data_IF_863730050063
#
_entry.id   IF_863730050063
#
_cell.length_a   1.000
_cell.length_b   1.000
_cell.length_c   1.000
_cell.angle_alpha   90.00
_cell.angle_beta   90.00
_cell.angle_gamma   90.00
#
_symmetry.space_group_name_H-M   'P 1'
#
loop_
_entity.id
_entity.type
_entity.pdbx_description
1 polymer ?
#
# COMPACT_ATOMS: atom_id res chain seq x y z
N UNK A 1 13.85 -6.51 -17.87
CA UNK A 1 12.84 -7.75 -17.14
C UNK A 1 12.54 -6.79 -15.41
N UNK A 2 13.05 -5.73 -15.37
CA UNK A 2 11.93 -4.83 -13.95
C UNK A 2 11.11 -4.13 -14.64
N UNK A 3 10.95 -3.90 -16.08
CA UNK A 3 9.38 -2.81 -16.00
C UNK A 3 8.44 -3.91 -16.43
N UNK A 4 8.68 -4.80 -16.61
CA UNK A 4 7.76 -6.08 -16.72
C UNK A 4 6.76 -6.12 -15.21
N UNK A 5 8.09 -6.20 -14.26
CA UNK A 5 7.31 -6.41 -13.06
C UNK A 5 6.79 -5.29 -12.41
N UNK A 6 7.14 -3.99 -12.97
CA UNK A 6 6.53 -2.49 -12.62
C UNK A 6 5.01 -2.84 -13.11
N UNK A 7 4.90 -2.83 -14.54
CA UNK A 7 3.73 -3.62 -15.02
C UNK A 7 2.46 -4.40 -15.00
N UNK A 8 2.86 -5.78 -14.08
CA UNK A 8 2.47 -6.69 -13.57
C UNK A 8 1.43 -6.27 -12.36
N UNK A 9 2.54 -5.52 -11.55
CA UNK A 9 1.78 -4.89 -10.15
C UNK A 9 0.81 -3.76 -10.42
N UNK A 10 0.74 -2.89 -10.70
CA UNK A 10 0.01 -1.95 -11.45
C UNK A 10 -1.02 -3.04 -12.57
N UNK A 11 -1.33 -3.48 -13.16
CA UNK A 11 -1.96 -4.27 -13.42
C UNK A 11 -2.99 -5.26 -12.17
N UNK A 12 -2.38 -5.81 -11.58
CA UNK A 12 -2.99 -6.47 -10.26
C UNK A 12 -3.48 -5.32 -9.62
N UNK A 13 -3.24 -4.51 -8.90
CA UNK A 13 -3.19 -3.29 -7.92
C UNK A 13 -4.85 -2.93 -8.95
N UNK A 14 -4.82 -2.70 -10.08
CA UNK A 14 -5.88 -2.12 -10.99
C UNK A 14 -7.38 -3.45 -10.84
N UNK A 15 -6.86 -4.36 -10.96
CA UNK A 15 -8.12 -5.31 -10.73
C UNK A 15 -8.52 -5.81 -8.83
N UNK A 16 -7.35 -5.39 -8.43
CA UNK A 16 -8.14 -5.23 -7.00
C UNK A 16 -8.96 -4.20 -6.73
N UNK A 17 -8.58 -2.98 -6.97
CA UNK A 17 -10.19 -2.07 -7.03
C UNK A 17 -11.21 -2.01 -7.98
N UNK A 18 -11.26 -3.00 -8.96
CA UNK A 18 -12.69 -3.67 -9.60
C UNK A 18 -13.19 -4.68 -9.25
N UNK A 19 -12.59 -5.56 -8.51
CA UNK A 19 -13.18 -6.71 -7.78
C UNK A 19 -14.04 -5.84 -6.54
N UNK A 20 -12.89 -5.00 -5.75
CA UNK A 20 -13.87 -4.30 -5.13
C UNK A 20 -15.14 -3.27 -5.48
N UNK A 21 -15.25 -3.05 -6.19
CA UNK A 21 -16.27 -1.99 -7.10
C UNK A 21 -17.01 -3.36 -7.42
N UNK A 22 -16.83 -4.39 -7.40
CA UNK A 22 -17.90 -5.08 -7.91
C UNK A 22 -17.97 -5.76 -9.61
N UNK A 23 -16.67 -5.51 -10.09
CA UNK A 23 -16.62 -5.28 -11.35
C UNK A 23 -15.99 -6.65 -12.00
N UNK A 24 -15.76 -6.89 -13.35
CA UNK A 24 -14.92 -8.06 -13.64
C UNK A 24 -13.85 -7.14 -14.04
N UNK A 25 -12.58 -7.82 -14.21
CA UNK A 25 -11.64 -7.20 -15.07
C UNK A 25 -11.37 -7.69 -16.24
N UNK A 26 -11.00 -6.64 -17.13
CA UNK A 26 -11.11 -7.28 -18.71
C UNK A 26 -9.77 -7.64 -18.84
N UNK A 27 -9.37 -8.80 -19.37
CA UNK A 27 -8.04 -9.32 -19.35
C UNK A 27 -8.14 -9.78 -20.47
N UNK A 28 -8.62 -9.37 -21.58
CA UNK A 28 -8.52 -10.06 -23.27
C UNK A 28 -6.98 -9.50 -23.76
N UNK A 29 -6.41 -8.55 -23.23
CA UNK A 29 -5.17 -7.88 -23.49
C UNK A 29 -4.00 -8.77 -22.35
N UNK A 30 -4.16 -9.52 -21.51
CA UNK A 30 -3.69 -9.84 -20.31
C UNK A 30 -2.38 -11.11 -21.04
N UNK A 31 -1.15 -11.05 -20.56
CA UNK A 31 -0.97 -12.25 -21.26
C UNK A 31 -0.80 -13.56 -19.89
N UNK A 32 -0.22 -14.62 -20.79
CA UNK A 32 -0.26 -15.95 -19.73
C UNK A 32 0.33 -15.93 -18.38
N UNK A 33 1.51 -14.94 -18.64
CA UNK A 33 1.64 -14.54 -17.49
C UNK A 33 0.79 -13.94 -16.25
N UNK A 34 0.38 -12.54 -16.98
CA UNK A 34 -0.35 -11.97 -15.94
C UNK A 34 -1.55 -12.63 -15.33
N UNK A 35 -2.01 -13.79 -16.16
CA UNK A 35 -3.23 -14.36 -15.90
C UNK A 35 -3.13 -15.59 -14.80
N UNK A 36 -1.98 -15.85 -14.53
CA UNK A 36 -1.28 -17.05 -13.33
C UNK A 36 -1.33 -16.10 -12.28
N UNK A 37 -1.96 -14.69 -12.29
CA UNK A 37 -1.61 -13.81 -10.51
C UNK A 37 -3.65 -13.75 -10.20
N UNK A 38 -4.56 -14.11 -11.29
CA UNK A 38 -5.60 -13.79 -11.29
C UNK A 38 -6.66 -13.88 -10.03
N UNK A 39 -6.04 -15.36 -9.15
CA UNK A 39 -7.04 -15.94 -8.48
C UNK A 39 -6.86 -15.81 -6.93
N UNK A 40 -5.95 -14.98 -6.59
CA UNK A 40 -4.71 -14.93 -5.39
C UNK A 40 -6.05 -13.76 -4.35
N UNK A 41 -6.36 -12.39 -4.96
CA UNK A 41 -7.37 -10.98 -4.68
C UNK A 41 -8.94 -11.98 -4.74
N UNK A 42 -9.47 -12.49 -5.55
CA UNK A 42 -10.32 -12.99 -4.87
C UNK A 42 -10.93 -13.78 -4.24
N UNK A 43 -9.82 -15.11 -3.91
CA UNK A 43 -9.22 -16.07 -2.88
C UNK A 43 -10.05 -15.32 -1.54
N UNK A 44 -9.08 -14.35 -1.74
CA UNK A 44 -8.49 -13.66 -0.21
C UNK A 44 -9.70 -12.96 0.12
N UNK A 45 -10.78 -12.27 -0.48
CA UNK A 45 -11.87 -11.71 -0.66
C UNK A 45 -13.19 -12.42 0.30
N UNK A 46 -13.07 -13.70 -0.45
CA UNK A 46 -14.02 -15.04 -0.32
C UNK A 46 -13.46 -15.45 1.10
N UNK A 47 -12.54 -15.51 1.80
CA UNK A 47 -12.08 -16.32 2.81
C UNK A 47 -12.16 -14.77 3.53
N UNK A 48 -12.54 -13.82 3.72
CA UNK A 48 -12.57 -12.31 4.10
C UNK A 48 -13.61 -11.88 4.47
N UNK A 49 -14.74 -12.52 4.39
CA UNK A 49 -16.52 -11.71 3.83
C UNK A 49 -16.85 -10.55 4.61
N UNK A 50 -16.49 -10.91 5.87
CA UNK A 50 -16.57 -9.70 6.84
C UNK A 50 -16.11 -8.51 6.71
N UNK A 51 -14.91 -8.25 5.68
CA UNK A 51 -14.22 -7.07 5.72
C UNK A 51 -14.61 -6.18 4.64
N UNK A 52 -15.52 -7.14 3.83
CA UNK A 52 -15.75 -6.76 2.26
C UNK A 52 -16.96 -7.12 2.15
N UNK A 53 -17.87 -6.60 3.43
CA UNK A 53 -19.78 -6.68 3.69
C UNK A 53 -19.95 -5.06 3.53
N UNK A 54 -19.24 -4.52 4.02
CA UNK A 54 -19.55 -2.59 4.11
C UNK A 54 -18.95 -1.77 2.70
N UNK A 55 -18.84 -1.91 1.45
CA UNK A 55 -17.96 -0.39 1.02
C UNK A 55 -17.48 0.56 0.97
N UNK A 56 -18.48 1.11 1.64
CA UNK A 56 -17.92 2.30 2.43
C UNK A 56 -17.46 2.91 3.61
N UNK A 57 -16.64 1.48 3.98
CA UNK A 57 -15.60 1.23 4.98
C UNK A 57 -14.42 0.92 4.18
N UNK A 58 -14.02 0.87 2.61
CA UNK A 58 -13.07 0.44 2.11
C UNK A 58 -12.27 1.90 1.45
N UNK A 59 -11.57 1.95 1.10
CA UNK A 59 -10.46 2.59 0.50
C UNK A 59 -9.94 2.57 -0.18
N UNK A 60 -9.19 2.30 -1.41
CA UNK A 60 -8.55 1.55 -2.70
C UNK A 60 -7.78 2.61 -3.39
N UNK A 61 -6.37 2.67 -3.72
CA UNK A 61 -5.73 3.33 -4.26
C UNK A 61 -6.04 4.72 -4.39
N UNK A 62 -6.48 4.85 -2.89
CA UNK A 62 -6.69 6.42 -2.97
C UNK A 62 -5.11 7.42 -2.28
N UNK A 63 -4.86 8.31 -3.21
CA UNK A 63 -3.45 9.39 -2.98
C UNK A 63 -3.74 10.04 -1.99
N UNK A 64 -3.25 10.18 -0.92
CA UNK A 64 -3.12 11.12 0.20
C UNK A 64 -2.04 11.65 0.68
N UNK A 65 -2.04 13.10 1.08
CA UNK A 65 -0.53 14.23 1.56
C UNK A 65 -1.23 13.90 3.51
N UNK A 66 0.33 13.93 4.33
CA UNK A 66 0.14 14.43 5.42
C UNK A 66 -0.04 16.02 5.33
N UNK A 67 -0.75 16.47 5.98
CA UNK A 67 -0.92 18.16 6.13
C UNK A 67 0.09 18.73 7.05
N UNK A 68 0.80 17.77 7.97
CA UNK A 68 1.70 18.60 8.56
C UNK A 68 3.06 18.01 8.37
N UNK A 69 3.45 16.69 8.12
CA UNK A 69 4.67 16.18 8.09
C UNK A 69 5.25 15.90 6.43
N UNK A 70 4.56 16.50 5.75
CA UNK A 70 5.24 17.08 4.42
C UNK A 70 5.07 15.70 4.02
N UNK A 71 4.54 14.53 3.86
CA UNK A 71 4.46 13.47 3.05
C UNK A 71 3.34 12.91 2.11
N UNK A 72 3.42 12.30 0.99
CA UNK A 72 2.32 11.70 0.54
C UNK A 72 2.41 10.14 0.06
N UNK A 73 1.31 9.88 -0.25
CA UNK A 73 1.14 8.30 -0.27
C UNK A 73 -0.07 7.39 -1.05
N UNK A 74 -0.07 6.15 -1.92
CA UNK A 74 -1.07 5.98 -2.09
C UNK A 74 -1.40 4.50 -1.40
N UNK A 75 -2.20 4.50 -0.09
CA UNK A 75 -2.14 3.01 0.33
C UNK A 75 -3.19 2.08 -0.94
N UNK A 76 -3.07 1.04 -1.07
CA UNK A 76 -3.50 -0.23 -1.70
C UNK A 76 -4.58 -0.58 -1.48
N UNK A 77 -4.71 -0.59 0.15
CA UNK A 77 -6.46 -0.73 0.54
C UNK A 77 -6.38 -0.86 2.21
N UNK A 78 -7.39 -0.27 2.18
CA UNK A 78 -7.75 0.38 3.78
C UNK A 78 -9.33 -0.32 4.37
N UNK A 79 -9.60 -0.59 5.08
CA UNK A 79 -10.58 -1.37 5.76
C UNK A 79 -10.72 -0.36 6.63
N UNK A 80 -11.46 0.45 7.07
CA UNK A 80 -11.29 1.26 7.92
C UNK A 80 -12.16 0.55 9.21
N UNK A 81 -11.07 1.37 10.30
CA UNK A 81 -11.29 0.20 11.48
C UNK A 81 -11.13 -0.75 11.93
N UNK A 82 -10.40 -1.29 10.36
CA UNK A 82 -9.87 -2.78 10.70
C UNK A 82 -8.15 -3.23 9.94
N UNK A 83 -8.41 -2.45 8.96
CA UNK A 83 -7.10 -3.12 8.47
C UNK A 83 -6.24 -1.86 7.71
N UNK A 84 -4.91 -2.03 7.63
CA UNK A 84 -4.06 -1.45 6.36
C UNK A 84 -3.52 -2.71 5.69
N UNK A 85 -4.11 -2.58 4.42
CA UNK A 85 -2.79 -4.11 3.47
C UNK A 85 -2.51 -3.30 2.77
N UNK A 86 -1.00 -3.93 2.37
CA UNK A 86 -0.32 -3.24 1.18
C UNK A 86 -0.39 -4.89 -0.04
N UNK A 87 -0.67 -4.68 -0.79
CA UNK A 87 -0.57 -5.87 -1.70
C UNK A 87 0.21 -6.13 -2.82
N UNK A 88 1.61 -7.17 -2.25
CA UNK A 88 2.33 -7.38 -2.80
C UNK A 88 2.63 -8.47 -4.12
N UNK A 89 3.48 -8.54 -5.14
CA UNK A 89 3.65 -9.77 -5.99
C UNK A 89 5.12 -10.46 -5.38
N UNK A 90 5.35 -10.05 -4.56
CA UNK A 90 6.76 -10.73 -3.77
C UNK A 90 6.29 -10.87 -2.26
N UNK A 91 7.75 -11.57 -1.66
CA UNK A 91 7.74 -11.78 -0.10
C UNK A 91 7.58 -10.33 0.70
N UNK A 92 7.26 -10.48 1.68
CA UNK A 92 7.09 -9.84 2.69
C UNK A 92 9.02 -9.80 3.12
N UNK A 93 8.86 -7.83 3.37
CA UNK A 93 10.02 -7.36 3.87
C UNK A 93 9.79 -7.21 5.05
N UNK A 94 10.36 -7.14 6.10
CA UNK A 94 10.96 -7.25 7.69
C UNK A 94 11.06 -5.62 7.85
N UNK A 95 11.85 -5.31 6.70
CA UNK A 95 12.72 -4.25 7.23
C UNK A 95 12.05 -2.76 6.82
N UNK A 96 11.70 -3.14 5.56
CA UNK A 96 10.61 -2.08 4.66
C UNK A 96 8.97 -2.12 4.81
N UNK A 97 8.15 -3.03 4.79
CA UNK A 97 6.63 -3.00 4.28
C UNK A 97 6.26 -3.01 5.93
N UNK A 98 6.55 -2.69 6.84
CA UNK A 98 6.07 -2.48 8.33
C UNK A 98 5.99 -0.70 8.35
N UNK A 99 7.22 0.02 7.56
CA UNK A 99 7.49 1.04 7.83
C UNK A 99 6.51 1.82 6.53
N UNK A 100 6.01 1.40 5.67
CA UNK A 100 5.13 1.74 4.29
C UNK A 100 3.90 1.53 5.27
N UNK A 101 3.43 0.35 6.31
CA UNK A 101 2.19 0.41 7.09
C UNK A 101 1.80 1.25 7.54
N UNK A 102 2.70 1.68 8.37
CA UNK A 102 2.63 2.85 9.76
C UNK A 102 2.34 3.72 9.19
N UNK A 103 3.28 4.52 7.52
CA UNK A 103 3.13 5.78 6.68
C UNK A 103 1.89 6.01 6.67
N UNK A 104 1.28 4.63 5.57
CA UNK A 104 -0.32 4.64 5.17
C UNK A 104 -1.38 4.87 6.53
N UNK A 105 -1.40 4.00 7.57
CA UNK A 105 -2.27 4.69 8.51
C UNK A 105 -2.15 5.39 9.16
N UNK A 106 -1.29 6.55 9.44
CA UNK A 106 -0.93 7.73 9.94
C UNK A 106 -1.33 9.02 8.59
N UNK A 107 -1.42 8.59 7.31
CA UNK A 107 -1.77 9.40 6.44
C UNK A 107 -3.32 9.25 6.34
N UNK A 108 -3.70 7.51 6.28
CA UNK A 108 -5.64 7.52 6.69
C UNK A 108 -6.14 8.54 7.57
N UNK A 109 -5.55 8.49 9.05
CA UNK A 109 -5.95 8.93 10.01
C UNK A 109 -5.72 10.60 9.92
N UNK A 110 -4.85 11.12 9.79
CA UNK A 110 -4.84 12.29 9.27
C UNK A 110 -5.64 13.04 8.10
N UNK A 111 -6.11 12.59 7.37
CA UNK A 111 -7.13 12.84 6.20
C UNK A 111 -8.90 12.26 6.49
N UNK A 112 -9.19 11.93 7.87
CA UNK A 112 -10.13 11.76 8.55
C UNK A 112 -10.73 10.46 8.96
N UNK A 113 -9.66 9.61 8.66
CA UNK A 113 -9.95 8.07 8.62
C UNK A 113 -10.26 8.28 10.32
N UNK A 114 -10.99 6.74 10.96
CA UNK A 114 -11.22 6.62 11.87
C UNK A 114 -9.82 6.31 12.76
N UNK A 115 -10.05 6.98 14.08
CA UNK A 115 -9.21 6.99 14.73
C UNK A 115 -9.32 5.54 16.00
N UNK A 116 -8.31 4.74 15.74
CA UNK A 116 -7.79 3.65 16.52
C UNK A 116 -6.65 2.96 16.37
N UNK A 117 -6.78 1.37 16.14
CA UNK A 117 -5.83 0.64 16.41
C UNK A 117 -6.16 -0.48 14.80
N UNK A 118 -5.67 0.14 13.64
CA UNK A 118 -5.18 -0.97 13.11
C UNK A 118 -4.62 -1.96 12.82
N UNK A 119 -4.76 -3.21 12.01
CA UNK A 119 -3.94 -4.13 11.87
C UNK A 119 -3.18 -4.13 10.88
N UNK A 120 -2.28 -4.40 10.81
CA UNK A 120 -0.86 -3.99 9.29
C UNK A 120 -1.21 -5.56 8.74
N UNK A 121 -1.58 -5.53 7.49
CA UNK A 121 -0.99 -6.90 6.66
C UNK A 121 0.00 -6.52 5.34
N UNK A 122 0.57 -7.62 5.15
CA UNK A 122 1.13 -7.38 3.52
C UNK A 122 0.39 -8.87 2.99
N UNK A 123 -0.46 -8.59 1.95
CA UNK A 123 -1.07 -9.51 0.85
C UNK A 123 -0.26 -9.92 -0.05
N UNK A 124 0.50 -10.71 0.12
CA UNK A 124 1.36 -11.55 -1.05
C UNK A 124 0.41 -12.36 -2.09
N UNK A 125 -0.02 -11.63 -3.53
CA UNK A 125 -0.08 -12.36 -4.57
C UNK A 125 1.00 -13.54 -4.91
N UNK A 126 0.59 -14.68 -5.06
CA UNK A 126 1.39 -15.72 -5.82
C UNK A 126 1.13 -16.04 -7.15
N UNK A 127 2.09 -16.60 -7.74
CA UNK A 127 2.17 -16.69 -9.65
C UNK A 127 1.09 -17.64 -9.97
N UNK A 128 1.00 -18.73 -8.62
CA UNK A 128 0.13 -19.83 -8.67
C UNK A 128 -1.61 -19.79 -8.53
N UNK A 129 -1.98 -18.66 -8.03
CA UNK A 129 -3.16 -17.84 -7.89
C UNK A 129 -3.68 -18.12 -6.85
N UNK A 130 -2.68 -18.26 -5.59
CA UNK A 130 -2.91 -18.41 -4.46
C UNK A 130 -2.45 -16.87 -3.38
N UNK A 131 -2.32 -16.95 -2.53
CA UNK A 131 -1.88 -16.19 -1.74
C UNK A 131 -1.88 -16.06 -0.39
N UNK A 132 -1.27 -15.00 0.50
CA UNK A 132 -0.60 -15.39 1.52
C UNK A 132 -1.27 -13.78 2.69
N UNK A 133 -1.54 -13.58 3.75
CA UNK A 133 -1.87 -12.13 4.40
C UNK A 133 -0.77 -12.50 5.17
N UNK A 134 0.06 -11.54 5.43
CA UNK A 134 1.52 -11.79 6.40
C UNK A 134 1.31 -10.54 7.42
N UNK A 135 0.57 -10.99 8.46
CA UNK A 135 1.02 -9.74 9.78
C UNK A 135 2.66 -9.09 9.72
N UNK A 136 2.20 -7.59 9.44
CA UNK A 136 3.52 -7.25 9.49
C UNK A 136 3.47 -5.99 10.42
N UNK A 137 3.06 -6.32 11.74
CA UNK A 137 3.01 -5.12 12.57
C UNK A 137 4.36 -5.05 13.47
N UNK A 138 4.91 -3.89 13.79
CA UNK A 138 5.92 -3.54 14.13
C UNK A 138 6.02 -2.57 15.01
N UNK A 139 5.89 -2.82 16.97
CA UNK A 139 6.19 -1.26 17.72
C UNK A 139 7.07 -0.33 17.95
N UNK A 140 7.73 -0.55 16.63
CA UNK A 140 8.94 0.79 16.51
C UNK A 140 8.80 1.20 14.81
N UNK A 141 8.04 0.13 13.92
CA UNK A 141 7.91 1.37 12.57
C UNK A 141 7.84 2.41 12.48
N UNK A 142 6.71 3.28 13.45
CA UNK A 142 6.36 4.45 13.39
C UNK A 142 7.50 5.38 14.10
N UNK A 143 8.49 4.81 14.88
CA UNK A 143 9.39 5.93 15.46
C UNK A 143 11.21 6.23 14.10
N UNK A 144 11.24 4.61 13.45
CA UNK A 144 11.92 4.82 12.53
C UNK A 144 11.28 5.39 11.07
N UNK A 145 9.98 5.08 10.73
CA UNK A 145 9.65 5.95 9.63
C UNK A 145 9.87 7.59 10.02
N UNK A 146 9.06 8.04 11.21
CA UNK A 146 9.75 9.20 11.45
C UNK A 146 10.98 9.67 11.51
N UNK A 147 11.83 8.96 12.13
CA UNK A 147 13.41 9.46 11.85
C UNK A 147 13.87 9.44 10.16
N UNK A 148 13.72 8.66 9.30
CA UNK A 148 13.69 8.30 8.56
C UNK A 148 13.55 9.80 7.27
N UNK A 149 11.92 10.04 7.67
CA UNK A 149 11.34 11.47 7.61
C UNK A 149 12.02 12.49 7.66
N UNK A 150 12.46 13.01 8.86
CA UNK A 150 13.06 14.11 9.73
C UNK A 150 14.38 14.15 9.14
N UNK A 151 15.02 13.12 8.54
CA UNK A 151 16.14 12.81 7.80
C UNK A 151 16.16 13.46 6.53
N UNK A 152 15.39 13.02 6.35
CA UNK A 152 15.11 13.48 4.29
C UNK A 152 14.56 14.65 4.26
N UNK A 153 14.31 15.31 5.01
CA UNK A 153 13.89 16.66 5.09
C UNK A 153 14.94 17.76 5.40
N UNK A 154 16.11 17.21 6.56
CA UNK A 154 17.23 17.82 6.68
C UNK A 154 18.29 17.88 5.58
N UNK A 155 18.27 16.80 4.72
CA UNK A 155 19.12 16.50 3.79
C UNK A 155 18.41 17.64 2.69
N UNK A 156 17.32 17.89 2.15
CA UNK A 156 16.53 18.76 1.39
C UNK A 156 16.93 20.19 1.55
N UNK A 157 17.14 20.57 3.05
CA UNK A 157 17.05 21.89 3.57
C UNK A 157 18.73 22.21 3.59
N UNK A 158 19.53 21.51 3.31
CA UNK A 158 21.08 21.75 3.55
C UNK A 158 21.49 21.60 1.99
N UNK A 159 20.66 20.79 1.08
CA UNK A 159 21.13 21.24 -0.08
C UNK A 159 20.69 22.10 -0.78
N UNK A 160 19.35 22.43 -0.38
CA UNK A 160 18.94 24.19 -0.69
C UNK A 160 19.69 25.21 -0.63
N UNK A 161 19.90 25.03 0.81
CA UNK A 161 21.40 26.39 1.73
C UNK A 161 22.61 26.25 1.01
N UNK A 162 22.90 24.95 0.45
CA UNK A 162 24.77 24.89 -0.57
C UNK A 162 23.93 25.49 -2.07
N UNK A 163 23.05 25.48 -3.00
CA UNK A 163 22.25 25.72 -4.05
C UNK A 163 22.33 27.47 -3.67
N UNK A 164 21.65 27.90 -3.00
CA UNK A 164 21.62 29.15 -2.50
C UNK A 164 22.71 30.08 -2.66
N UNK A 165 23.93 29.41 -1.82
CA UNK A 165 25.16 30.05 -1.38
C UNK A 165 25.92 30.16 -2.86
N UNK A 166 25.89 28.74 -3.80
CA UNK A 166 26.56 28.98 -4.57
C UNK A 166 26.37 29.98 -6.00
N UNK A 167 24.71 30.49 -5.76
CA UNK A 167 24.53 31.83 -6.71
C UNK A 167 24.64 33.24 -6.29
N UNK A 168 25.65 32.94 -5.12
CA UNK A 168 26.04 34.79 -4.85
C UNK A 168 27.65 34.66 -5.01
#
# INVERSE_FOLDING_TARGET
MLQRKADLGKALHKECELYIDGLEPDRSAYSEYELQWENGFPAFMAEHPAWFADRSRIQVEQPMAHPKLKYAGTPDLIIDGVAIIEIKTRLFDKKTDPLQLVAQENLWTANGGKKGKYEHFVLELHKDGTYKLVPASNGQAWLKFRFLLEHHWRCIEHAQKIQAWRKK
#
